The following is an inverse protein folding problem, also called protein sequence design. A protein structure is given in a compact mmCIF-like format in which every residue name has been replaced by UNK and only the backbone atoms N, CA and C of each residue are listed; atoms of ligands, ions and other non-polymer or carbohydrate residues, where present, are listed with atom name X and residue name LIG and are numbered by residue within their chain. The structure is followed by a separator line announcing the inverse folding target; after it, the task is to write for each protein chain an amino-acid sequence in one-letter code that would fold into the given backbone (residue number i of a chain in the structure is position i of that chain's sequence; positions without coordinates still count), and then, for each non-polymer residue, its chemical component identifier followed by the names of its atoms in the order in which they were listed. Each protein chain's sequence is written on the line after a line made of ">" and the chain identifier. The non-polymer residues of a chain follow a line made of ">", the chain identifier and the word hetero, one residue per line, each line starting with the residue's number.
data_IF_354573519897
#
_entry.id   IF_354573519897
#
_cell.length_a   1.000
_cell.length_b   1.000
_cell.length_c   1.000
_cell.angle_alpha   90.00
_cell.angle_beta   90.00
_cell.angle_gamma   90.00
#
_symmetry.space_group_name_H-M   'P 1'
#
loop_
_entity.id
_entity.type
_entity.pdbx_description
1 polymer ?
#
# COMPACT_ATOMS: atom_id res chain seq x y z
N UNK A 1 41.86 -19.49 14.61
CA UNK A 1 41.37 -18.94 13.07
C UNK A 1 40.62 -20.10 12.50
N UNK A 2 40.80 -21.49 12.87
CA UNK A 2 39.80 -22.76 12.02
C UNK A 2 38.02 -22.18 12.46
N UNK A 3 38.05 -22.03 13.79
CA UNK A 3 36.44 -21.70 14.38
C UNK A 3 35.82 -20.41 13.62
N UNK A 4 36.97 -19.61 13.86
CA UNK A 4 36.32 -18.60 12.82
C UNK A 4 35.91 -18.16 11.97
N UNK A 5 36.51 -18.97 11.41
CA UNK A 5 36.15 -19.25 9.33
C UNK A 5 35.37 -19.99 9.00
N UNK A 6 34.67 -21.35 10.20
CA UNK A 6 33.70 -21.43 10.33
C UNK A 6 32.38 -20.75 10.48
N UNK A 7 32.61 -20.54 11.79
CA UNK A 7 31.06 -19.79 12.17
C UNK A 7 30.88 -18.34 11.32
N UNK A 8 32.26 -17.41 10.39
CA UNK A 8 31.95 -16.86 9.37
C UNK A 8 31.16 -17.33 8.12
N UNK A 9 31.40 -18.66 7.53
CA UNK A 9 30.85 -19.13 6.52
C UNK A 9 29.36 -19.97 6.93
N UNK A 10 29.34 -20.41 8.02
CA UNK A 10 27.93 -20.87 8.27
C UNK A 10 27.05 -19.52 8.46
N UNK A 11 27.48 -18.41 9.11
CA UNK A 11 26.70 -17.05 8.90
C UNK A 11 26.27 -16.47 7.40
N UNK A 12 27.58 -16.92 6.85
CA UNK A 12 27.25 -16.00 5.29
C UNK A 12 26.17 -17.04 4.43
N UNK A 13 26.09 -18.52 4.43
CA UNK A 13 25.36 -19.15 4.02
C UNK A 13 24.11 -19.12 4.40
N UNK A 14 23.67 -18.97 6.36
CA UNK A 14 22.29 -18.42 6.36
C UNK A 14 21.80 -17.48 5.67
N UNK A 15 22.74 -16.48 5.74
CA UNK A 15 22.41 -15.05 4.94
C UNK A 15 21.89 -15.35 3.59
N UNK A 16 22.75 -15.79 2.98
CA UNK A 16 22.51 -16.02 1.95
C UNK A 16 21.64 -16.68 1.10
N UNK A 17 21.02 -18.03 2.06
CA UNK A 17 19.59 -18.64 2.32
C UNK A 17 18.38 -17.95 2.60
N UNK A 18 18.42 -17.62 3.49
CA UNK A 18 17.37 -16.11 4.41
C UNK A 18 16.84 -14.94 3.37
N UNK A 19 18.29 -14.55 2.67
CA UNK A 19 17.70 -13.62 1.81
C UNK A 19 17.14 -14.15 0.08
N UNK A 20 17.48 -15.35 -0.20
CA UNK A 20 16.74 -16.00 -1.28
C UNK A 20 15.50 -16.29 -0.69
N UNK A 21 15.39 -17.01 0.18
CA UNK A 21 14.42 -17.01 0.61
C UNK A 21 12.96 -16.12 0.99
N UNK A 22 13.38 -14.45 1.46
CA UNK A 22 12.32 -13.43 1.72
C UNK A 22 12.06 -13.05 0.29
N UNK A 23 13.52 -13.19 -1.14
CA UNK A 23 13.26 -12.31 -2.36
C UNK A 23 12.01 -13.25 -3.10
N UNK A 24 12.03 -14.58 -2.85
CA UNK A 24 11.12 -15.65 -3.07
C UNK A 24 9.61 -14.89 -3.20
N UNK A 25 9.88 -14.48 -2.12
CA UNK A 25 8.05 -14.12 -1.20
C UNK A 25 7.79 -12.84 -1.47
N UNK A 26 9.08 -11.67 -1.67
CA UNK A 26 8.99 -10.49 -2.30
C UNK A 26 10.08 -10.26 -3.50
N UNK A 27 9.40 -10.26 -4.27
CA UNK A 27 10.80 -10.08 -5.40
C UNK A 27 11.26 -8.18 -5.19
N UNK A 28 10.20 -7.64 -4.76
CA UNK A 28 10.74 -6.11 -4.61
C UNK A 28 12.09 -5.95 -4.04
N UNK A 29 12.52 -6.41 -2.96
CA UNK A 29 13.56 -6.71 -2.59
C UNK A 29 14.88 -6.40 -3.90
N UNK A 30 14.75 -7.39 -4.99
CA UNK A 30 15.97 -7.03 -6.20
C UNK A 30 15.71 -5.59 -6.77
N UNK A 31 14.78 -4.99 -6.34
CA UNK A 31 15.29 -3.84 -6.52
C UNK A 31 16.15 -2.24 -5.84
N UNK A 32 16.14 -3.02 -4.46
CA UNK A 32 16.96 -2.39 -3.61
C UNK A 32 18.20 -1.26 -3.87
N UNK A 33 18.95 -1.97 -4.72
CA UNK A 33 19.94 -1.15 -5.50
C UNK A 33 19.50 0.17 -6.03
N UNK A 34 18.59 0.21 -6.96
CA UNK A 34 17.86 1.45 -7.92
C UNK A 34 16.95 2.14 -7.20
N UNK A 35 16.28 1.66 -5.95
CA UNK A 35 15.17 2.34 -5.48
C UNK A 35 15.77 3.68 -4.77
N UNK A 36 17.01 3.50 -3.98
CA UNK A 36 17.52 4.97 -3.95
C UNK A 36 17.55 6.07 -5.05
N UNK A 37 17.13 5.62 -6.39
CA UNK A 37 17.41 7.14 -7.50
C UNK A 37 16.19 7.24 -8.12
N UNK A 38 14.92 6.24 -7.28
CA UNK A 38 13.30 6.88 -7.75
C UNK A 38 12.45 7.37 -6.55
N UNK A 39 13.45 8.29 -5.72
CA UNK A 39 12.34 9.01 -4.76
C UNK A 39 12.30 10.46 -5.92
N UNK A 40 11.18 11.29 -5.32
CA UNK A 40 10.59 12.27 -6.31
C UNK A 40 10.55 13.06 -4.80
N UNK A 41 10.86 15.05 -5.25
CA UNK A 41 10.57 15.62 -4.66
C UNK A 41 8.44 15.96 -5.18
N UNK A 42 7.94 16.41 -4.25
CA UNK A 42 6.25 16.72 -4.52
C UNK A 42 6.14 16.99 -6.15
N UNK A 43 6.48 18.31 -6.61
CA UNK A 43 6.57 18.73 -7.87
C UNK A 43 6.55 17.52 -8.77
N UNK A 44 8.05 16.94 -8.67
CA UNK A 44 8.21 15.31 -9.49
C UNK A 44 7.15 14.87 -9.37
N UNK A 45 7.00 13.98 -8.61
CA UNK A 45 5.60 12.97 -8.30
C UNK A 45 4.63 13.32 -8.90
N UNK A 46 4.09 14.85 -8.75
CA UNK A 46 2.96 15.68 -9.59
C UNK A 46 3.02 15.41 -11.40
N UNK A 47 4.14 16.35 -11.76
CA UNK A 47 4.91 16.24 -12.76
C UNK A 47 4.77 14.81 -13.36
N UNK A 48 4.86 13.96 -12.92
CA UNK A 48 5.57 12.61 -13.27
C UNK A 48 4.17 11.67 -13.00
N UNK A 49 3.31 11.76 -12.66
CA UNK A 49 1.89 10.82 -12.31
C UNK A 49 0.40 11.41 -12.31
N UNK A 50 0.69 12.70 -12.48
CA UNK A 50 -0.61 13.84 -12.52
C UNK A 50 -1.61 12.73 -13.25
N UNK A 51 -1.65 12.50 -14.59
CA UNK A 51 -2.32 11.67 -15.83
C UNK A 51 -3.12 10.33 -14.68
N UNK A 52 -2.62 9.76 -14.16
CA UNK A 52 -2.60 9.00 -13.11
C UNK A 52 -3.57 8.91 -11.91
N UNK A 53 -3.07 9.84 -11.40
CA UNK A 53 -4.02 10.50 -10.21
C UNK A 53 -5.29 11.33 -10.76
N UNK A 54 -5.18 11.47 -11.90
CA UNK A 54 -6.58 12.42 -12.19
C UNK A 54 -7.32 11.05 -12.55
N UNK A 55 -6.73 10.03 -13.57
CA UNK A 55 -7.80 8.63 -14.36
C UNK A 55 -8.40 8.32 -13.27
N UNK A 56 -7.63 7.72 -12.08
CA UNK A 56 -8.15 7.20 -11.08
C UNK A 56 -8.46 7.84 -9.94
N UNK A 57 -9.18 9.14 -10.02
CA UNK A 57 -9.60 9.94 -8.83
C UNK A 57 -10.86 9.50 -9.00
N UNK A 58 -12.01 8.94 -7.75
CA UNK A 58 -13.35 8.91 -7.52
C UNK A 58 -13.82 10.04 -6.79
N UNK A 59 -15.05 10.46 -6.79
CA UNK A 59 -15.65 11.37 -5.86
C UNK A 59 -14.78 11.96 -4.66
N UNK A 60 -14.28 10.87 -3.60
CA UNK A 60 -14.06 10.97 -2.50
C UNK A 60 -12.39 11.14 -2.63
N UNK A 61 -11.41 10.12 -3.37
CA UNK A 61 -10.54 10.16 -2.92
C UNK A 61 -9.82 10.94 -4.57
N UNK A 62 -9.71 12.10 -4.08
CA UNK A 62 -8.73 12.88 -5.54
C UNK A 62 -8.07 12.79 -5.74
N UNK A 63 -7.52 13.28 -6.85
CA UNK A 63 -5.76 13.44 -7.69
C UNK A 63 -5.15 13.67 -6.44
N UNK A 64 -5.32 14.82 -5.88
CA UNK A 64 -4.60 15.50 -4.80
C UNK A 64 -4.41 14.64 -3.55
N UNK A 65 -5.55 14.27 -3.27
CA UNK A 65 -5.24 13.61 -2.09
C UNK A 65 -4.29 12.00 -2.33
N UNK A 66 -4.52 11.06 -3.49
CA UNK A 66 -3.61 10.43 -4.46
C UNK A 66 -2.17 10.41 -4.54
N UNK A 67 -1.91 12.11 -4.70
CA UNK A 67 -0.59 12.70 -5.05
C UNK A 67 -0.08 12.96 -3.23
N UNK A 68 -0.58 13.52 -2.47
CA UNK A 68 0.04 13.63 -1.11
C UNK A 68 0.18 12.42 -0.58
N UNK A 69 -0.71 11.14 -0.43
CA UNK A 69 -0.22 10.16 0.25
C UNK A 69 0.37 9.43 -0.54
N UNK A 70 1.11 9.62 -1.94
CA UNK A 70 1.89 9.13 -2.45
C UNK A 70 3.52 9.51 -1.95
N UNK A 71 3.19 10.64 -1.89
CA UNK A 71 4.55 11.57 -1.51
C UNK A 71 4.83 11.36 0.59
N UNK A 72 3.66 11.36 0.90
CA UNK A 72 4.18 10.84 2.43
C UNK A 72 4.39 9.58 2.82
N UNK A 73 4.12 8.35 1.89
CA UNK A 73 4.54 6.92 1.95
C UNK A 73 5.69 6.43 1.37
N UNK A 74 5.78 7.19 0.39
CA UNK A 74 7.29 6.62 -0.28
C UNK A 74 8.03 7.65 -1.22
N UNK A 75 7.24 9.37 -0.61
CA UNK A 75 7.97 10.02 -1.56
C UNK A 75 8.24 9.59 -3.16
N UNK A 76 7.01 9.01 -3.51
CA UNK A 76 6.77 9.04 -5.45
C UNK A 76 7.44 8.09 -5.67
N UNK A 77 8.77 7.08 -5.06
CA UNK A 77 9.07 6.03 -5.09
C UNK A 77 7.98 4.68 -5.50
N UNK A 78 8.55 4.41 -6.63
CA UNK A 78 6.99 3.06 -6.78
C UNK A 78 7.68 1.59 -6.57
N UNK A 79 9.03 1.61 -6.35
CA UNK A 79 9.16 0.40 -5.87
C UNK A 79 9.92 0.61 -4.43
N UNK A 80 10.03 1.45 -3.59
CA UNK A 80 10.52 1.62 -2.07
C UNK A 80 9.83 0.61 -1.51
N UNK A 81 10.67 0.50 -0.40
CA UNK A 81 10.78 -0.88 0.79
C UNK A 81 10.70 -0.37 1.88
N UNK A 82 10.11 -1.27 3.15
CA UNK A 82 10.27 -0.78 4.49
C UNK A 82 11.77 -1.35 4.49
N UNK A 83 12.51 -1.07 5.58
CA UNK A 83 13.94 -1.80 6.46
C UNK A 83 13.75 -3.06 6.86
N UNK A 84 15.13 -3.52 7.29
CA UNK A 84 14.77 -5.29 7.46
C UNK A 84 15.16 -4.93 8.95
N UNK A 85 14.16 -6.20 9.99
CA UNK A 85 14.30 -6.04 10.97
C UNK A 85 15.21 -7.26 11.53
N UNK A 86 15.46 -7.10 12.91
CA UNK A 86 15.68 -8.34 13.37
C UNK A 86 14.63 -8.96 14.45
N UNK A 87 13.97 -9.90 14.40
CA UNK A 87 13.06 -10.73 15.99
C UNK A 87 13.67 -11.72 16.22
N UNK A 88 13.48 -12.08 17.40
CA UNK A 88 13.33 -13.09 18.42
C UNK A 88 12.44 -13.73 17.97
N UNK A 89 12.36 -14.95 16.69
CA UNK A 89 11.53 -16.16 16.73
C UNK A 89 12.04 -17.33 16.30
N UNK A 90 11.79 -18.54 17.16
CA UNK A 90 12.01 -19.86 17.06
C UNK A 90 12.12 -20.28 14.93
N UNK A 91 11.73 -19.87 14.69
CA UNK A 91 11.81 -19.72 12.57
C UNK A 91 13.26 -19.32 12.09
N UNK A 92 14.00 -19.86 11.94
CA UNK A 92 15.30 -19.13 11.66
C UNK A 92 15.63 -18.11 10.32
N UNK A 93 14.42 -18.35 9.69
CA UNK A 93 14.21 -17.68 8.17
C UNK A 93 13.05 -16.14 8.66
N UNK A 94 12.83 -16.72 9.88
CA UNK A 94 11.90 -15.11 10.36
C UNK A 94 12.84 -13.92 10.58
N UNK A 95 14.13 -14.63 11.42
CA UNK A 95 14.83 -13.72 12.32
C UNK A 95 15.44 -12.41 11.87
N UNK A 96 15.97 -12.64 10.27
CA UNK A 96 15.83 -11.60 9.54
C UNK A 96 15.02 -11.37 8.63
N UNK A 97 14.31 -10.24 8.27
CA UNK A 97 13.37 -9.95 7.45
C UNK A 97 13.01 -8.72 7.32
N UNK A 98 12.11 -8.17 6.14
CA UNK A 98 11.66 -7.00 6.28
C UNK A 98 10.84 -6.74 7.04
N UNK A 99 10.75 -5.53 7.78
CA UNK A 99 9.82 -5.29 9.02
C UNK A 99 8.30 -5.39 8.61
N UNK A 100 7.76 -5.54 7.24
CA UNK A 100 6.20 -5.22 6.74
C UNK A 100 6.75 -5.77 5.13
N UNK A 101 5.71 -6.42 5.14
CA UNK A 101 5.50 -6.51 3.49
C UNK A 101 4.69 -5.46 2.06
N UNK A 102 5.05 -4.27 3.32
CA UNK A 102 4.54 -2.95 1.92
C UNK A 102 5.69 -2.73 1.03
N UNK A 103 5.13 -2.42 0.30
CA UNK A 103 5.87 -2.00 -1.23
C UNK A 103 5.24 -0.72 -1.76
N UNK A 104 5.96 -0.11 -2.44
CA UNK A 104 5.81 0.90 -3.79
C UNK A 104 5.13 2.37 -2.61
N UNK A 105 5.09 3.29 -3.62
CA UNK A 105 4.70 4.73 -3.47
C UNK A 105 3.56 4.77 -2.50
N UNK A 106 2.57 3.69 -2.37
CA UNK A 106 1.46 4.09 -1.40
C UNK A 106 1.70 2.48 -0.16
N UNK A 107 2.76 1.95 0.03
CA UNK A 107 3.43 0.93 0.96
C UNK A 107 2.23 -0.24 1.25
N UNK A 108 1.88 -0.65 0.23
CA UNK A 108 0.77 -1.73 0.26
C UNK A 108 1.18 -2.64 0.32
N UNK A 109 0.72 -3.51 1.32
CA UNK A 109 1.30 -4.91 2.10
C UNK A 109 0.29 -5.87 0.97
N UNK A 110 1.02 -7.18 1.69
CA UNK A 110 0.30 -8.16 0.49
C UNK A 110 -1.18 -8.38 1.08
N UNK A 111 -1.46 -8.10 2.02
CA UNK A 111 -2.92 -8.49 2.90
C UNK A 111 -3.92 -7.37 1.81
N UNK A 112 -3.71 -6.32 1.74
CA UNK A 112 -4.26 -4.61 1.40
C UNK A 112 -4.65 -5.06 -0.25
N UNK A 113 -3.41 -5.97 -0.91
CA UNK A 113 -2.82 -5.80 -2.56
C UNK A 113 -4.05 -7.10 -3.05
N UNK A 114 -4.18 -8.14 -1.73
CA UNK A 114 -5.52 -9.36 -2.05
C UNK A 114 -6.79 -8.93 -1.67
N UNK A 115 -7.34 -8.03 -1.38
CA UNK A 115 -8.41 -7.12 -1.32
C UNK A 115 -8.55 -5.92 -2.18
N UNK A 116 -7.75 -4.82 -2.38
CA UNK A 116 -7.46 -4.09 -3.65
C UNK A 116 -8.05 -4.46 -4.75
N UNK A 117 -7.30 -5.58 -5.03
CA UNK A 117 -7.29 -6.17 -6.83
C UNK A 117 -8.88 -6.23 -6.92
N UNK A 118 -9.66 -6.76 -5.94
CA UNK A 118 -11.07 -6.93 -6.22
C UNK A 118 -11.76 -5.60 -7.11
N UNK A 119 -11.08 -4.77 -6.87
CA UNK A 119 -11.47 -3.28 -7.18
C UNK A 119 -11.00 -2.84 -8.66
N UNK A 120 -12.14 -1.84 -8.93
CA UNK A 120 -11.09 -0.94 -10.67
C UNK A 120 -11.63 0.00 -10.84
N UNK A 121 -11.65 1.22 -11.49
CA UNK A 121 -12.13 2.00 -11.49
C UNK A 121 -12.35 2.85 -13.03
N UNK A 122 -13.58 2.85 -13.21
CA UNK A 122 -14.22 3.43 -14.66
C UNK A 122 -15.15 4.64 -14.51
N UNK A 123 -14.23 5.49 -14.80
CA UNK A 123 -14.78 6.77 -15.34
C UNK A 123 -15.41 7.55 -14.02
N UNK A 124 -13.94 7.31 -12.87
CA UNK A 124 -14.20 8.02 -11.22
C UNK A 124 -15.13 7.04 -10.73
N UNK A 125 -15.59 6.00 -10.68
CA UNK A 125 -16.42 5.53 -10.26
C UNK A 125 -15.85 3.85 -9.96
N UNK A 126 -15.93 3.54 -8.32
CA UNK A 126 -15.24 1.94 -8.28
C UNK A 126 -15.96 0.88 -8.70
N UNK A 127 -15.15 0.09 -9.39
CA UNK A 127 -16.68 -1.23 -9.50
C UNK A 127 -15.40 -2.59 -8.86
N UNK A 128 -16.58 -3.42 -8.73
CA UNK A 128 -15.96 -4.64 -8.01
C UNK A 128 -15.44 -5.88 -9.13
N UNK A 129 -14.87 -6.58 -9.27
CA UNK A 129 -14.81 -7.80 -9.80
C UNK A 129 -16.01 -8.54 -10.11
N UNK A 130 -16.24 -9.04 -11.11
CA UNK A 130 -17.21 -10.00 -11.09
C UNK A 130 -16.90 -10.79 -12.51
N UNK A 131 -18.26 -11.15 -12.90
CA UNK A 131 -17.76 -12.84 -14.14
C UNK A 131 -16.94 -11.77 -15.17
N UNK A 132 -16.27 -12.55 -16.13
CA UNK A 132 -15.68 -12.42 -17.67
C UNK A 132 -16.36 -11.74 -18.25
N UNK A 133 -17.56 -12.07 -18.50
CA UNK A 133 -18.63 -11.51 -19.70
C UNK A 133 -19.21 -10.63 -19.23
N UNK A 134 -18.85 -9.84 -17.84
CA UNK A 134 -19.68 -8.58 -17.67
C UNK A 134 -18.77 -7.64 -18.37
N UNK A 135 -19.10 -6.49 -19.19
CA UNK A 135 -18.27 -5.31 -19.81
C UNK A 135 -18.10 -4.52 -18.63
N UNK A 136 -18.98 -4.39 -17.81
CA UNK A 136 -18.74 -3.31 -16.37
C UNK A 136 -18.09 -3.69 -15.20
N UNK A 137 -17.73 -4.89 -15.14
CA UNK A 137 -16.94 -5.78 -14.33
C UNK A 137 -15.53 -5.34 -14.71
N UNK A 138 -14.77 -5.38 -13.30
CA UNK A 138 -13.10 -5.15 -13.46
C UNK A 138 -12.41 -6.57 -14.26
N UNK A 139 -12.00 -6.04 -15.21
CA UNK A 139 -10.91 -6.99 -16.07
C UNK A 139 -9.23 -7.13 -16.00
N UNK A 140 -9.08 -8.25 -16.06
CA UNK A 140 -7.39 -8.32 -15.61
C UNK A 140 -6.68 -8.18 -14.50
N UNK A 141 -7.41 -8.43 -13.30
CA UNK A 141 -6.99 -7.60 -12.44
C UNK A 141 -6.13 -8.45 -11.42
N UNK A 142 -5.91 -9.51 -12.42
CA UNK A 142 -4.68 -11.03 -11.81
C UNK A 142 -3.39 -10.02 -12.13
N UNK A 143 -3.04 -9.23 -13.22
CA UNK A 143 -2.21 -8.48 -13.63
C UNK A 143 -1.80 -7.11 -12.62
N UNK A 144 -2.32 -6.84 -11.64
CA UNK A 144 -1.73 -5.84 -10.99
C UNK A 144 -0.87 -6.48 -10.24
N UNK A 145 0.11 -5.22 -9.98
CA UNK A 145 1.34 -4.87 -9.28
C UNK A 145 1.56 -3.95 -8.85
N UNK A 146 2.03 -3.81 -7.03
CA UNK A 146 1.75 -2.94 -6.22
C UNK A 146 3.39 -1.75 -6.74
N UNK A 147 3.88 -2.29 -7.48
CA UNK A 147 5.22 -1.30 -8.20
C UNK A 147 5.22 -0.85 -9.61
N UNK A 148 3.57 -1.26 -10.23
CA UNK A 148 3.69 -0.07 -11.51
C UNK A 148 2.73 1.18 -10.94
N UNK A 149 3.30 2.23 -11.33
CA UNK A 149 2.32 3.31 -10.61
C UNK A 149 1.17 3.28 -10.94
N UNK A 150 0.84 3.24 -12.22
CA UNK A 150 -0.85 3.21 -12.70
C UNK A 150 -1.50 2.57 -12.07
N UNK A 151 -0.94 1.15 -11.81
CA UNK A 151 -2.04 -0.09 -10.92
C UNK A 151 -2.07 0.21 -9.46
N UNK A 152 -1.17 0.97 -9.00
CA UNK A 152 -0.53 1.19 -7.67
C UNK A 152 -1.64 2.08 -7.43
N UNK A 153 -1.88 3.26 -8.42
CA UNK A 153 -2.29 4.51 -7.61
C UNK A 153 -4.27 4.12 -7.94
N UNK A 154 -4.76 3.25 -8.84
CA UNK A 154 -5.81 2.46 -9.18
C UNK A 154 -6.39 1.18 -7.68
N UNK A 155 -5.28 1.22 -7.25
CA UNK A 155 -5.83 -0.48 -6.41
C UNK A 155 -6.23 0.97 -5.19
N UNK A 156 -4.73 1.89 -4.61
CA UNK A 156 -5.07 2.72 -3.89
C UNK A 156 -6.77 3.36 -3.82
N UNK A 157 -6.71 3.95 -4.42
CA UNK A 157 -7.67 4.51 -4.62
C UNK A 157 -9.11 3.89 -4.54
N UNK A 158 -9.11 2.96 -5.52
CA UNK A 158 -10.65 1.77 -5.42
C UNK A 158 -10.93 1.25 -3.99
N UNK A 159 -9.72 0.68 -3.09
CA UNK A 159 -9.88 0.14 -1.61
C UNK A 159 -10.35 1.12 -0.93
N UNK A 160 -9.80 2.45 -1.09
CA UNK A 160 -9.66 3.61 0.36
C UNK A 160 -11.39 4.06 -0.44
N UNK A 161 -12.01 4.53 -1.72
CA UNK A 161 -12.91 4.60 -1.66
C UNK A 161 -14.36 3.50 -0.90
N UNK A 162 -14.08 2.30 -1.52
CA UNK A 162 -15.11 1.05 -1.18
C UNK A 162 -15.18 1.13 0.77
N UNK A 163 -14.05 1.29 1.05
CA UNK A 163 -14.14 1.22 2.58
C UNK A 163 -14.58 2.26 3.33
N UNK A 164 -14.20 3.63 3.11
CA UNK A 164 -15.08 4.86 3.68
C UNK A 164 -16.28 4.46 3.17
N UNK A 165 -17.04 4.35 2.00
CA UNK A 165 -18.10 4.18 1.78
C UNK A 165 -18.45 2.90 2.74
N UNK A 166 -18.10 2.03 2.98
CA UNK A 166 -18.54 1.11 3.72
C UNK A 166 -18.67 1.05 5.07
N UNK A 167 -17.67 1.68 5.41
CA UNK A 167 -17.94 2.21 7.24
C UNK A 167 -19.04 3.45 7.35
N UNK A 168 -19.19 4.39 6.64
CA UNK A 168 -19.54 5.22 6.80
C UNK A 168 -21.69 4.57 6.45
N UNK A 169 -21.88 3.97 5.76
CA UNK A 169 -22.84 2.81 5.89
C UNK A 169 -22.94 2.52 6.94
N UNK A 170 -22.25 1.42 7.61
CA UNK A 170 -22.37 1.24 8.45
C UNK A 170 -22.45 1.43 9.76
N UNK A 171 -21.66 2.97 9.89
CA UNK A 171 -22.16 3.93 11.37
C UNK A 171 -23.22 4.58 11.06
N UNK A 172 -24.10 4.22 9.85
CA UNK A 172 -25.10 5.45 9.82
C UNK A 172 -24.94 7.15 9.47
N UNK A 173 -23.50 7.44 8.70
CA UNK A 173 -22.62 9.25 8.78
C UNK A 173 -23.49 9.38 7.80
N UNK A 174 -24.84 10.26 7.41
CA UNK A 174 -25.20 10.28 6.36
C UNK A 174 -24.31 11.60 5.24
N UNK A 175 -23.78 12.39 6.38
CA UNK A 175 -23.85 13.64 6.26
C UNK A 175 -21.82 14.09 6.39
N UNK A 176 -21.20 13.39 6.08
CA UNK A 176 -19.59 13.54 6.72
C UNK A 176 -19.04 14.76 4.86
N UNK A 177 -18.48 15.70 5.16
CA UNK A 177 -17.97 16.18 4.44
C UNK A 177 -16.43 15.77 3.71
N UNK A 178 -16.18 16.38 2.55
CA UNK A 178 -14.80 15.45 1.57
C UNK A 178 -13.80 14.92 2.45
N UNK A 179 -13.75 16.46 3.53
CA UNK A 179 -12.35 16.46 4.50
C UNK A 179 -12.38 15.15 4.88
N UNK A 180 -13.83 14.79 6.31
CA UNK A 180 -13.81 13.89 6.81
C UNK A 180 -13.69 12.60 5.69
N UNK A 181 -14.11 12.46 5.14
CA UNK A 181 -14.18 11.23 4.44
C UNK A 181 -12.71 10.82 3.77
N UNK A 182 -12.02 12.16 3.50
CA UNK A 182 -10.24 11.62 3.34
C UNK A 182 -9.97 11.57 4.07
N UNK A 183 -9.90 12.05 5.64
CA UNK A 183 -9.31 11.89 7.38
C UNK A 183 -9.36 10.50 7.06
N UNK A 184 -10.84 9.91 7.08
CA UNK A 184 -10.98 8.78 7.48
C UNK A 184 -10.58 7.79 6.46
N UNK A 185 -10.20 7.99 5.14
CA UNK A 185 -9.25 7.35 4.05
C UNK A 185 -8.16 7.27 4.90
N UNK A 186 -7.30 8.29 5.13
CA UNK A 186 -6.09 8.42 5.96
C UNK A 186 -5.87 7.46 6.42
N UNK A 187 -6.79 7.46 7.77
CA UNK A 187 -7.17 6.74 8.92
C UNK A 187 -7.14 5.14 8.74
N UNK A 188 -7.72 5.18 7.33
CA UNK A 188 -8.13 3.49 6.56
C UNK A 188 -6.60 2.93 6.32
N UNK A 189 -5.83 3.78 5.57
CA UNK A 189 -4.13 3.73 4.94
C UNK A 189 -3.32 3.56 6.11
N UNK A 190 -3.30 4.20 6.77
CA UNK A 190 -1.99 4.06 7.95
C UNK A 190 -2.44 2.95 8.98
N UNK A 191 -3.55 3.04 9.85
CA UNK A 191 -4.11 2.20 10.41
C UNK A 191 -5.05 0.76 10.34
N UNK A 192 -5.26 0.85 8.90
CA UNK A 192 -6.48 -0.61 8.45
C UNK A 192 -7.72 -0.12 9.25
N UNK A 193 -8.83 -0.87 8.23
CA UNK A 193 -10.17 -0.12 8.53
C UNK A 193 -10.97 -0.52 9.82
N UNK A 194 -10.49 -1.16 10.80
CA UNK A 194 -11.36 -1.08 12.09
C UNK A 194 -10.52 0.04 12.64
N UNK A 195 -9.35 0.58 12.83
CA UNK A 195 -9.05 1.92 13.27
C UNK A 195 -9.93 2.94 12.52
N UNK A 196 -10.57 2.82 11.56
CA UNK A 196 -11.41 3.71 10.58
C UNK A 196 -12.88 3.76 10.98
N UNK A 197 -13.49 2.52 11.54
CA UNK A 197 -14.72 2.13 11.99
C UNK A 197 -14.58 2.50 13.34
N UNK A 198 -13.82 2.52 14.29
CA UNK A 198 -13.84 3.62 15.28
C UNK A 198 -13.81 5.19 15.41
N UNK A 199 -12.68 5.45 14.29
CA UNK A 199 -12.61 6.67 13.78
C UNK A 199 -14.57 6.93 13.51
N UNK A 200 -14.72 6.95 12.93
CA UNK A 200 -16.33 6.78 12.19
C UNK A 200 -17.10 7.09 13.28
N UNK A 201 -16.89 5.85 14.39
CA UNK A 201 -17.84 5.94 15.31
C UNK A 201 -18.33 7.17 16.51
N UNK A 202 -16.79 7.87 16.39
CA UNK A 202 -17.02 8.97 16.61
C UNK A 202 -17.05 9.67 16.52
N UNK A 203 -18.05 10.03 15.49
CA UNK A 203 -18.30 11.30 14.32
C UNK A 203 -17.14 11.82 13.63
N UNK A 204 -16.48 10.84 13.42
CA UNK A 204 -15.38 11.69 12.39
C UNK A 204 -14.13 12.44 13.25
N UNK A 205 -14.63 12.56 14.62
CA UNK A 205 -13.50 13.15 15.20
C UNK A 205 -12.01 12.71 16.07
N UNK A 206 -11.05 13.46 15.75
CA UNK A 206 -9.56 12.68 16.40
C UNK A 206 -9.63 13.30 17.86
N UNK A 207 -9.05 12.44 18.57
CA UNK A 207 -8.90 12.83 20.05
C UNK A 207 -7.77 13.82 20.07
N UNK A 208 -7.55 14.27 20.88
CA UNK A 208 -6.75 15.43 21.34
C UNK A 208 -5.32 15.04 21.12
N UNK A 209 -5.04 13.54 21.24
CA UNK A 209 -3.68 13.55 20.71
C UNK A 209 -3.66 12.29 19.65
N UNK A 210 -4.77 12.33 18.99
CA UNK A 210 -4.11 11.78 17.44
C UNK A 210 -4.74 13.36 16.51
N UNK A 211 -3.45 12.96 15.54
CA UNK A 211 -3.19 13.76 14.42
C UNK A 211 -3.52 13.56 12.97
#
# INVERSE_FOLDING_TARGET
>A
MQTVILVVSVAAVWLLVNWTYQVIRKPSELFFPVSGMLYKSPAETWRQYAPLFRKHATGVITADFLAALAQTEGSGNPVVRTYWRWSLTAKPLEMYRPASSAVGMYQITDGTFAEAKRFCIHAHVVVESGPWHNPRSCWFNSLYTRVVPSHAVELTSAYLDRHVAAILAQTGTTSATLRQKQDLAAVIHLCGAGAGARYARRGLRFTPNQR
#
